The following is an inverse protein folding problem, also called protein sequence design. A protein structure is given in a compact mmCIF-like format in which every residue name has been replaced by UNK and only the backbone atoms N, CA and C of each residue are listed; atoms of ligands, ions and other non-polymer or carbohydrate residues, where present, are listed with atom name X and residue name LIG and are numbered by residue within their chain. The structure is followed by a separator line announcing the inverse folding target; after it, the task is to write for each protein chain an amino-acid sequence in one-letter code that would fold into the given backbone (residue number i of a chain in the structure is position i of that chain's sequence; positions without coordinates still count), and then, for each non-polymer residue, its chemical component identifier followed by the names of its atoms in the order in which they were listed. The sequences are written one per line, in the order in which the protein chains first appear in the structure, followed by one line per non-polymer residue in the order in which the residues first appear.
data_IF_307973347353
#
_entry.id   IF_307973347353
#
_cell.length_a   1.000
_cell.length_b   1.000
_cell.length_c   1.000
_cell.angle_alpha   90.00
_cell.angle_beta   90.00
_cell.angle_gamma   90.00
#
_symmetry.space_group_name_H-M   'P 1'
#
loop_
_entity.id
_entity.type
_entity.pdbx_description
1 polymer ?
#
# COMPACT_ATOMS: atom_id res chain seq x y z
N UNK A 1 -1.45 2.26 26.44
CA UNK A 1 -0.78 2.87 27.47
C UNK A 1 0.14 1.98 28.14
N UNK A 2 1.45 2.52 28.31
CA UNK A 2 2.22 1.75 29.10
C UNK A 2 2.26 1.54 30.71
N UNK A 3 1.07 2.27 31.41
CA UNK A 3 0.96 2.06 32.52
C UNK A 3 -0.05 0.58 32.98
N UNK A 4 -0.70 0.22 32.04
CA UNK A 4 -1.55 -0.78 32.14
C UNK A 4 -0.37 -2.24 31.28
N UNK A 5 0.50 -1.96 31.04
CA UNK A 5 1.45 -2.83 30.50
C UNK A 5 2.07 -3.98 31.89
N UNK A 6 1.72 -4.94 32.06
CA UNK A 6 1.82 -5.75 32.74
C UNK A 6 3.55 -7.12 32.63
N UNK A 7 3.99 -6.65 32.07
CA UNK A 7 5.22 -7.55 30.75
C UNK A 7 4.57 -9.04 30.50
N UNK A 8 3.62 -9.49 30.34
CA UNK A 8 3.47 -10.98 30.04
C UNK A 8 3.91 -10.91 28.97
N UNK A 9 4.26 -10.34 28.12
CA UNK A 9 5.43 -10.96 26.68
C UNK A 9 4.56 -11.59 25.72
N UNK A 10 3.34 -12.20 26.11
CA UNK A 10 2.81 -12.55 25.11
C UNK A 10 2.18 -11.81 23.62
N UNK A 11 2.50 -10.31 23.34
CA UNK A 11 2.32 -9.68 22.29
C UNK A 11 3.57 -9.84 21.26
N UNK A 12 4.71 -10.27 21.95
CA UNK A 12 5.70 -9.99 21.35
C UNK A 12 5.79 -11.62 20.00
N UNK A 13 5.37 -12.70 20.51
CA UNK A 13 5.37 -13.60 19.67
C UNK A 13 4.26 -13.70 18.63
N UNK A 14 3.42 -13.09 19.29
CA UNK A 14 1.70 -13.37 18.78
C UNK A 14 2.28 -11.81 17.21
N UNK A 15 2.44 -10.73 17.47
CA UNK A 15 2.83 -9.93 16.39
C UNK A 15 3.96 -10.69 14.84
N UNK A 16 2.93 -10.97 14.16
CA UNK A 16 3.36 -12.12 12.95
C UNK A 16 4.34 -10.89 12.09
N UNK A 17 4.64 -10.01 12.50
CA UNK A 17 5.80 -9.09 12.04
C UNK A 17 6.76 -8.70 12.77
N UNK A 18 6.58 -9.08 13.73
CA UNK A 18 8.19 -8.94 15.16
C UNK A 18 7.82 -7.53 15.66
N UNK A 19 7.24 -6.68 14.79
CA UNK A 19 7.47 -5.12 15.46
C UNK A 19 6.77 -4.81 16.99
N UNK A 20 6.80 -5.67 18.09
CA UNK A 20 7.09 -5.15 19.07
C UNK A 20 8.25 -5.96 19.95
N UNK A 21 8.70 -5.35 20.82
CA UNK A 21 10.10 -5.52 20.85
C UNK A 21 9.57 -5.37 23.04
N UNK A 22 10.59 -6.56 23.66
CA UNK A 22 10.49 -6.37 24.90
C UNK A 22 11.65 -5.52 25.60
N UNK A 23 11.88 -4.13 26.56
CA UNK A 23 12.41 -3.30 27.37
C UNK A 23 12.69 -4.43 28.67
N UNK A 24 13.98 -4.97 28.40
CA UNK A 24 14.20 -5.15 29.52
C UNK A 24 14.78 -5.02 30.94
N UNK A 25 14.39 -3.62 30.48
CA UNK A 25 14.97 -1.98 31.79
C UNK A 25 13.95 -2.20 32.75
N UNK A 26 12.61 -1.91 31.84
CA UNK A 26 11.74 -0.97 32.67
C UNK A 26 10.50 -2.41 32.16
N UNK A 27 11.43 -3.74 32.18
CA UNK A 27 9.83 -4.94 32.06
C UNK A 27 9.12 -4.31 31.09
N UNK A 28 8.83 -3.87 30.20
CA UNK A 28 7.68 -3.68 29.28
C UNK A 28 7.86 -4.04 28.09
N UNK A 29 6.64 -4.09 26.99
CA UNK A 29 6.90 -4.28 25.72
C UNK A 29 6.88 -2.77 24.90
N UNK A 30 7.40 -2.28 23.84
CA UNK A 30 7.29 -1.16 23.54
C UNK A 30 7.55 -1.65 21.87
N UNK A 31 6.72 -0.85 20.60
CA UNK A 31 6.62 -0.76 19.82
C UNK A 31 6.42 0.40 19.08
N UNK A 32 6.32 0.53 17.83
CA UNK A 32 6.05 1.68 16.98
C UNK A 32 5.13 2.44 17.28
N UNK A 33 5.10 3.84 17.39
CA UNK A 33 3.41 4.74 18.04
C UNK A 33 2.77 5.61 16.93
N UNK A 34 3.78 4.97 15.74
CA UNK A 34 3.25 6.01 14.54
C UNK A 34 3.34 7.50 14.55
N UNK A 35 4.50 8.02 15.13
CA UNK A 35 4.91 9.26 15.79
C UNK A 35 3.47 10.08 16.32
N UNK A 36 2.51 9.57 16.92
CA UNK A 36 1.20 9.88 17.04
C UNK A 36 1.54 11.67 18.07
N UNK A 37 2.42 11.89 18.55
CA UNK A 37 2.61 13.49 19.06
C UNK A 37 3.11 14.43 17.66
N UNK A 38 3.97 13.98 16.53
CA UNK A 38 3.69 14.61 15.74
C UNK A 38 2.54 14.62 14.30
N UNK A 39 1.86 13.48 14.41
CA UNK A 39 0.53 13.54 13.62
C UNK A 39 -0.46 14.07 14.13
N UNK A 40 -1.01 14.18 15.28
CA UNK A 40 -1.74 15.16 16.13
C UNK A 40 -1.67 16.76 15.78
N UNK A 41 -0.28 17.28 15.64
CA UNK A 41 -0.24 18.66 14.83
C UNK A 41 0.33 18.74 13.33
N UNK A 42 -0.46 17.87 12.79
CA UNK A 42 -0.70 17.58 11.22
C UNK A 42 0.78 17.31 11.08
N UNK A 43 1.38 17.23 11.57
CA UNK A 43 3.02 16.81 11.46
C UNK A 43 3.48 15.32 10.49
N UNK A 44 4.11 14.91 9.53
CA UNK A 44 4.56 13.69 9.21
C UNK A 44 5.31 12.32 10.15
N UNK A 45 5.59 11.52 10.45
CA UNK A 45 6.21 9.92 10.95
C UNK A 45 7.72 10.77 10.59
N UNK A 46 8.57 10.73 12.09
CA UNK A 46 10.04 10.91 11.61
C UNK A 46 10.53 10.01 10.59
N UNK A 47 10.20 9.08 10.34
CA UNK A 47 10.95 7.94 9.06
C UNK A 47 10.23 8.27 7.66
N UNK A 48 9.04 8.91 7.99
CA UNK A 48 8.37 9.68 6.71
C UNK A 48 9.49 11.18 6.29
N UNK A 49 9.34 11.46 7.12
CA UNK A 49 9.82 12.99 6.22
C UNK A 49 11.27 12.48 6.11
N UNK A 50 12.24 12.23 6.82
CA UNK A 50 14.00 11.60 6.68
C UNK A 50 13.65 10.82 5.80
N UNK A 51 12.63 10.51 4.77
CA UNK A 51 13.26 9.62 4.07
C UNK A 51 14.01 10.01 2.89
N UNK A 52 14.89 9.75 2.96
CA UNK A 52 16.46 10.64 1.34
C UNK A 52 15.55 9.79 0.26
N UNK A 53 14.90 8.22 -0.06
CA UNK A 53 14.65 8.19 -1.24
C UNK A 53 13.03 8.74 -1.60
N UNK A 54 13.00 9.36 -0.47
CA UNK A 54 11.29 9.92 -1.09
C UNK A 54 10.33 9.06 -1.07
N UNK A 55 10.43 7.86 -1.18
CA UNK A 55 9.55 6.97 -1.32
C UNK A 55 8.17 6.63 -0.30
N UNK A 56 8.21 7.14 1.24
CA UNK A 56 7.04 7.12 1.79
C UNK A 56 6.14 7.96 1.54
N UNK A 57 4.91 7.81 1.60
CA UNK A 57 3.88 8.55 1.46
C UNK A 57 2.68 8.11 2.72
N UNK A 58 2.54 9.27 3.30
CA UNK A 58 1.41 9.06 4.41
C UNK A 58 -0.01 10.00 4.17
N UNK A 59 -1.13 9.19 4.11
CA UNK A 59 -2.12 9.45 3.80
C UNK A 59 -3.16 8.53 4.39
N UNK A 60 -4.65 9.75 4.69
CA UNK A 60 -5.53 9.41 5.47
C UNK A 60 -6.87 8.36 4.56
N UNK A 61 -7.07 6.93 4.84
CA UNK A 61 -8.07 6.32 4.22
C UNK A 61 -9.17 5.69 5.57
N UNK A 62 -10.17 5.85 4.66
CA UNK A 62 -11.55 5.52 5.21
C UNK A 62 -11.71 4.36 5.56
N UNK A 63 -12.30 3.45 6.32
CA UNK A 63 -12.57 1.62 6.14
C UNK A 63 -13.60 1.40 7.02
N UNK A 64 -14.25 0.43 6.68
CA UNK A 64 -15.17 0.02 7.53
C UNK A 64 -15.24 -0.76 8.65
N UNK A 65 -15.62 -0.32 10.17
CA UNK A 65 -14.68 -0.87 11.16
C UNK A 65 -15.75 -2.24 11.71
N UNK A 66 -16.99 -2.63 11.10
CA UNK A 66 -17.95 -3.37 11.29
C UNK A 66 -17.31 -4.64 9.81
N UNK A 67 -17.15 -4.44 9.36
CA UNK A 67 -16.37 -5.78 8.36
C UNK A 67 -14.97 -5.91 8.55
N UNK A 68 -14.44 -5.51 9.26
CA UNK A 68 -12.97 -6.52 10.01
C UNK A 68 -13.01 -7.52 10.01
N UNK A 69 -13.93 -7.86 11.23
CA UNK A 69 -13.48 -9.17 11.46
C UNK A 69 -13.96 -10.49 10.50
N UNK A 70 -15.02 -10.09 9.26
CA UNK A 70 -15.59 -11.15 8.61
C UNK A 70 -14.36 -10.64 7.40
N UNK A 71 -13.90 -10.22 7.33
CA UNK A 71 -13.17 -9.59 5.89
C UNK A 71 -11.47 -10.63 6.42
N UNK A 72 -11.09 -10.20 7.63
CA UNK A 72 -9.78 -11.04 7.94
C UNK A 72 -10.17 -12.26 8.16
N UNK A 73 -11.75 -12.92 8.49
CA UNK A 73 -11.57 -14.58 8.59
C UNK A 73 -12.00 -15.16 7.44
N UNK A 74 -11.78 -14.68 5.95
CA UNK A 74 -12.06 -15.40 4.99
C UNK A 74 -11.03 -16.78 4.84
N UNK A 75 -11.96 -17.66 4.45
CA UNK A 75 -10.94 -19.34 4.31
C UNK A 75 -10.11 -19.08 3.30
N UNK A 76 -9.53 -18.58 2.15
CA UNK A 76 -9.11 -18.80 1.21
C UNK A 76 -8.09 -17.16 1.52
N UNK A 77 -6.85 -17.72 1.66
CA UNK A 77 -5.79 -16.58 1.78
C UNK A 77 -5.39 -15.54 0.60
N UNK A 78 -5.65 -16.19 -0.36
CA UNK A 78 -5.60 -15.34 -1.70
C UNK A 78 -7.09 -14.34 -1.63
N UNK A 79 -7.63 -14.39 -0.97
CA UNK A 79 -8.78 -13.41 -1.11
C UNK A 79 -8.66 -12.56 -0.03
N UNK A 80 -8.04 -12.47 0.65
CA UNK A 80 -7.92 -11.67 2.13
C UNK A 80 -6.97 -10.09 1.19
N UNK A 81 -6.24 -10.05 0.11
CA UNK A 81 -5.61 -8.93 -0.86
C UNK A 81 -6.86 -8.13 -0.99
N UNK A 82 -7.74 -8.56 -1.68
CA UNK A 82 -9.38 -7.47 -2.13
C UNK A 82 -10.11 -7.53 -1.14
N UNK A 83 -10.23 -8.39 -0.22
CA UNK A 83 -11.04 -8.47 1.36
C UNK A 83 -10.43 -7.05 1.55
N UNK A 84 -8.93 -6.57 2.08
CA UNK A 84 -8.13 -5.42 2.45
C UNK A 84 -9.10 -4.18 2.10
N UNK A 85 -8.51 -4.50 0.32
CA UNK A 85 -8.77 -3.18 -0.87
C UNK A 85 -10.63 -2.63 -0.32
N UNK A 86 -11.70 -3.66 -0.43
CA UNK A 86 -12.75 -3.84 -0.37
C UNK A 86 -12.81 -2.76 1.19
N UNK A 87 -12.25 -2.94 1.91
CA UNK A 87 -12.35 -2.30 3.21
C UNK A 87 -12.28 -1.16 3.29
N UNK A 88 -11.39 -0.36 2.39
CA UNK A 88 -11.01 0.99 2.06
C UNK A 88 -12.33 1.51 1.49
N UNK A 89 -13.06 2.89 2.15
CA UNK A 89 -14.08 3.41 1.32
C UNK A 89 -13.53 4.22 0.68
N UNK A 90 -14.11 4.63 -0.05
CA UNK A 90 -14.31 6.19 -1.31
C UNK A 90 -14.50 7.38 -0.06
N UNK A 91 -13.27 8.44 -0.29
CA UNK A 91 -14.09 9.70 0.57
C UNK A 91 -14.19 10.28 -0.69
N UNK A 92 -15.01 10.30 -1.63
CA UNK A 92 -15.34 11.12 -2.09
C UNK A 92 -17.01 10.70 -2.35
N UNK A 93 -17.13 9.76 -1.83
CA UNK A 93 -18.32 9.03 -2.15
C UNK A 93 -19.85 9.62 -0.68
N UNK A 94 -20.63 10.65 -1.31
CA UNK A 94 -21.70 11.01 -0.56
C UNK A 94 -22.39 10.67 0.87
N UNK A 95 -22.24 9.52 0.33
CA UNK A 95 -22.51 8.53 1.84
C UNK A 95 -21.55 8.43 2.87
N UNK A 96 -20.64 8.06 2.28
CA UNK A 96 -19.38 8.15 3.13
C UNK A 96 -18.71 9.31 3.83
N UNK A 97 -19.35 10.23 3.06
CA UNK A 97 -18.75 11.88 3.50
C UNK A 97 -19.80 11.91 4.62
N UNK A 98 -21.27 11.30 4.55
CA UNK A 98 -22.04 11.58 5.61
C UNK A 98 -21.80 10.70 6.59
N UNK A 99 -21.72 9.73 6.60
CA UNK A 99 -21.21 8.75 7.57
C UNK A 99 -20.19 9.13 8.31
N UNK A 100 -18.97 9.50 7.85
CA UNK A 100 -17.84 9.99 8.73
C UNK A 100 -18.22 11.22 9.29
N UNK A 101 -19.21 12.32 8.88
CA UNK A 101 -19.62 13.36 10.01
C UNK A 101 -20.46 13.02 10.67
N UNK A 102 -21.19 12.10 10.77
CA UNK A 102 -22.04 11.51 11.66
C UNK A 102 -21.28 10.71 12.90
N UNK A 103 -20.03 9.81 12.25
CA UNK A 103 -19.31 9.38 12.96
C UNK A 103 -18.30 10.43 13.60
N UNK A 104 -18.21 11.79 13.68
CA UNK A 104 -17.29 12.86 14.23
C UNK A 104 -16.08 13.43 14.00
N UNK A 105 -15.79 12.36 12.90
CA UNK A 105 -14.64 12.75 11.56
C UNK A 105 -14.40 14.37 11.42
N UNK A 106 -13.79 14.81 11.11
CA UNK A 106 -13.97 16.71 11.04
C UNK A 106 -13.81 16.69 9.35
N UNK A 107 -14.09 18.45 9.14
CA UNK A 107 -13.71 18.21 7.98
C UNK A 107 -12.43 18.64 7.11
N UNK A 108 -11.51 18.83 8.06
CA UNK A 108 -9.96 18.65 8.05
C UNK A 108 -9.17 17.34 7.52
N UNK A 109 -9.65 16.06 8.11
CA UNK A 109 -9.73 14.81 8.00
C UNK A 109 -10.34 14.72 6.30
N UNK A 110 -11.73 14.68 6.12
CA UNK A 110 -12.27 13.87 5.29
C UNK A 110 -11.96 15.02 3.92
N UNK A 111 -11.10 15.92 4.32
CA UNK A 111 -10.36 16.74 2.74
C UNK A 111 -8.78 15.98 2.66
N UNK A 112 -8.35 15.88 3.39
CA UNK A 112 -6.96 14.94 3.43
C UNK A 112 -7.39 13.58 3.14
N UNK A 113 -8.26 12.83 3.09
CA UNK A 113 -8.83 11.49 2.86
C UNK A 113 -8.86 11.49 1.31
N UNK A 114 -9.55 13.07 0.71
CA UNK A 114 -9.98 13.34 -0.50
C UNK A 114 -8.58 13.51 -1.39
N UNK A 115 -7.72 13.76 -0.64
CA UNK A 115 -6.22 13.88 -1.16
C UNK A 115 -5.01 13.19 -1.19
N UNK A 116 -5.57 12.16 -0.38
CA UNK A 116 -4.62 10.97 0.18
C UNK A 116 -4.35 10.34 -0.82
N UNK A 117 -2.68 10.44 -0.85
CA UNK A 117 -1.88 10.14 -2.12
C UNK A 117 -1.66 8.14 -1.30
N UNK A 118 -1.90 7.79 -0.48
CA UNK A 118 -2.47 6.17 0.28
C UNK A 118 -3.87 5.83 -0.59
N UNK A 119 -4.71 6.35 -0.83
CA UNK A 119 -6.02 5.83 -1.19
C UNK A 119 -5.56 6.01 -2.78
N UNK A 120 -5.02 7.01 -3.35
CA UNK A 120 -4.76 6.71 -4.95
C UNK A 120 -3.85 5.85 -5.10
N UNK A 121 -2.84 5.24 -4.43
CA UNK A 121 -1.26 4.13 -4.56
C UNK A 121 -2.42 3.06 -4.36
N UNK A 122 -3.37 2.74 -3.57
CA UNK A 122 -4.32 1.23 -2.88
C UNK A 122 -5.18 1.25 -4.11
N UNK A 123 -6.39 2.03 -4.12
CA UNK A 123 -7.71 1.64 -3.96
C UNK A 123 -7.90 2.34 -6.02
N UNK A 124 -7.28 3.54 -6.02
CA UNK A 124 -7.18 3.89 -7.29
C UNK A 124 -6.19 3.78 -8.75
N UNK A 125 -5.49 3.25 -7.88
CA UNK A 125 -4.49 2.78 -9.35
C UNK A 125 -3.95 1.38 -8.74
N UNK A 126 -4.35 0.89 -7.93
CA UNK A 126 -3.93 -0.74 -7.45
C UNK A 126 -2.28 -0.93 -7.95
N UNK A 127 -1.38 -0.17 -7.19
CA UNK A 127 -0.13 0.19 -7.52
C UNK A 127 0.60 -0.55 -6.26
N UNK A 128 -0.07 -0.27 -4.78
CA UNK A 128 0.32 -0.46 -3.63
C UNK A 128 -0.02 -1.77 -3.12
N UNK A 129 0.55 -2.42 -2.34
CA UNK A 129 -0.16 -4.14 -2.27
C UNK A 129 0.37 -3.99 -0.48
N UNK A 130 -0.72 -4.51 0.01
CA UNK A 130 0.07 -5.45 1.75
C UNK A 130 1.07 -6.32 1.89
N UNK A 131 1.81 -5.71 3.09
CA UNK A 131 2.77 -6.80 3.63
C UNK A 131 2.26 -7.97 4.21
N UNK A 132 2.53 -9.25 3.51
CA UNK A 132 2.31 -10.60 4.35
C UNK A 132 0.53 -10.71 4.72
N UNK A 133 -0.48 -10.17 3.79
CA UNK A 133 -1.62 -9.99 3.90
C UNK A 133 -2.29 -11.40 4.67
N UNK A 134 -1.77 -12.79 4.07
CA UNK A 134 -1.78 -13.73 4.71
C UNK A 134 -1.88 -14.35 6.23
N UNK A 135 -1.11 -13.24 7.03
CA UNK A 135 -1.35 -13.04 8.47
C UNK A 135 -2.70 -12.38 8.77
N UNK A 136 -3.59 -12.05 8.26
CA UNK A 136 -5.05 -12.00 8.50
C UNK A 136 -5.53 -10.32 9.64
N UNK A 137 -3.94 -9.96 9.60
CA UNK A 137 -3.95 -8.32 10.12
C UNK A 137 -4.58 -7.39 9.87
N UNK A 138 -4.62 -7.64 8.82
CA UNK A 138 -5.03 -6.62 7.36
C UNK A 138 -4.34 -5.17 7.86
N UNK A 139 -2.89 -5.25 6.93
CA UNK A 139 -1.94 -3.95 7.45
C UNK A 139 -2.15 -2.89 6.75
N UNK A 140 -1.69 -1.86 7.62
CA UNK A 140 -2.64 -0.47 6.88
C UNK A 140 -0.64 -0.05 6.91
N UNK A 141 0.08 -0.70 6.31
CA UNK A 141 1.81 0.00 5.64
C UNK A 141 1.68 -0.82 4.59
N UNK A 142 1.33 -0.32 3.35
CA UNK A 142 1.58 -0.88 2.45
C UNK A 142 2.85 -0.70 1.13
N UNK A 143 3.00 -1.48 0.05
CA UNK A 143 4.30 -1.35 -0.30
C UNK A 143 4.19 -1.55 -2.61
N UNK A 144 4.87 -0.36 -2.90
CA UNK A 144 4.86 -0.58 -4.12
C UNK A 144 5.78 -1.71 -4.66
N UNK A 145 5.52 -2.96 -5.24
CA UNK A 145 6.90 -3.81 -5.81
C UNK A 145 8.34 -3.13 -6.55
N UNK A 146 8.90 -3.41 -5.85
CA UNK A 146 10.17 -2.90 -6.99
C UNK A 146 9.82 -3.56 -8.70
N UNK A 147 10.56 -2.88 -9.38
CA UNK A 147 10.81 -3.63 -10.35
C UNK A 147 12.22 -3.51 -10.54
N UNK A 148 12.86 -4.61 -11.27
CA UNK A 148 14.12 -4.85 -11.48
C UNK A 148 14.73 -5.36 -13.02
N UNK A 149 15.86 -5.17 -13.20
CA UNK A 149 16.67 -5.30 -14.09
C UNK A 149 16.26 -6.63 -14.92
N UNK A 150 16.47 -6.76 -16.11
CA UNK A 150 16.15 -8.19 -17.25
C UNK A 150 17.07 -9.08 -17.06
N UNK A 151 16.56 -10.34 -17.11
CA UNK A 151 17.64 -11.61 -16.51
C UNK A 151 17.84 -11.75 -17.66
N UNK A 152 17.83 -11.45 -18.92
CA UNK A 152 19.17 -11.90 -20.06
C UNK A 152 18.55 -10.42 -21.06
N UNK A 153 20.06 -10.46 -21.88
CA UNK A 153 19.28 -9.29 -22.86
C UNK A 153 19.23 -10.60 -24.02
N UNK A 154 17.53 -10.06 -23.72
CA UNK A 154 16.65 -10.70 -25.18
C UNK A 154 16.84 -9.87 -26.30
N UNK A 155 17.67 -10.47 -27.63
CA UNK A 155 18.03 -9.63 -28.67
C UNK A 155 16.86 -9.16 -29.46
N UNK A 156 15.69 -8.27 -28.66
CA UNK A 156 14.65 -7.41 -29.32
C UNK A 156 14.67 -6.23 -28.92
N UNK A 157 14.20 -5.52 -30.02
CA UNK A 157 14.13 -4.00 -29.59
C UNK A 157 12.72 -3.13 -28.83
N UNK A 158 12.72 -4.02 -27.52
CA UNK A 158 11.83 -3.86 -26.28
C UNK A 158 12.72 -3.09 -25.55
N UNK A 159 12.14 -1.55 -24.90
CA UNK A 159 12.76 -0.97 -24.15
C UNK A 159 12.52 -1.24 -22.79
N UNK A 160 11.20 -1.87 -22.18
CA UNK A 160 10.79 -1.93 -20.79
C UNK A 160 10.72 -3.37 -20.88
N UNK A 161 11.15 -4.02 -19.77
CA UNK A 161 10.51 -5.77 -19.81
C UNK A 161 9.17 -5.85 -19.37
N UNK A 162 8.51 -6.88 -19.86
CA UNK A 162 7.61 -7.78 -19.12
C UNK A 162 7.88 -8.02 -17.75
N UNK A 163 6.42 -7.96 -16.86
CA UNK A 163 6.71 -8.18 -15.73
C UNK A 163 7.13 -10.02 -15.16
N UNK A 164 7.03 -10.75 -16.12
CA UNK A 164 7.59 -12.06 -15.67
C UNK A 164 9.14 -12.01 -16.53
N UNK A 165 9.45 -11.12 -17.70
CA UNK A 165 11.55 -10.59 -17.53
C UNK A 165 12.08 -10.30 -16.44
N UNK A 166 11.82 -10.34 -15.82
CA UNK A 166 12.63 -9.42 -14.62
C UNK A 166 13.24 -10.11 -13.92
N UNK A 167 14.46 -10.01 -13.83
CA UNK A 167 15.12 -10.61 -12.68
C UNK A 167 14.93 -10.95 -11.32
N UNK A 168 13.99 -10.18 -10.58
CA UNK A 168 13.46 -11.03 -9.61
C UNK A 168 12.15 -11.68 -9.75
N UNK A 169 12.07 -12.97 -9.17
CA UNK A 169 10.70 -13.95 -9.28
C UNK A 169 9.47 -13.51 -9.11
N UNK A 170 8.41 -13.04 -10.03
CA UNK A 170 6.94 -12.52 -9.44
C UNK A 170 6.64 -13.65 -8.53
N UNK A 171 6.64 -14.84 -8.38
CA UNK A 171 6.54 -15.67 -7.26
C UNK A 171 7.19 -15.12 -6.20
N UNK A 172 8.27 -14.77 -5.64
CA UNK A 172 9.25 -14.41 -4.92
C UNK A 172 8.08 -12.80 -4.49
N UNK A 173 7.82 -12.11 -5.03
CA UNK A 173 7.00 -11.16 -4.59
C UNK A 173 6.16 -11.18 -4.15
N UNK A 174 5.08 -12.41 -4.88
CA UNK A 174 3.58 -12.18 -4.82
C UNK A 174 3.63 -13.24 -3.14
N UNK A 175 4.46 -14.21 -2.86
CA UNK A 175 4.45 -14.48 -1.65
C UNK A 175 4.83 -13.43 -0.28
N UNK A 176 5.14 -12.64 -1.06
CA UNK A 176 5.55 -11.25 0.64
C UNK A 176 4.45 -10.25 0.06
N UNK A 177 3.73 -10.22 -0.62
CA UNK A 177 2.68 -8.87 -1.06
C UNK A 177 0.83 -9.24 -1.32
N UNK A 178 0.82 -10.42 -2.02
CA UNK A 178 -0.56 -11.48 -2.54
C UNK A 178 -0.53 -12.46 -2.20
N UNK A 179 0.18 -12.94 -1.20
CA UNK A 179 0.02 -14.41 -0.30
C UNK A 179 0.03 -15.46 -1.44
N UNK A 180 0.91 -15.06 -2.37
CA UNK A 180 1.37 -15.68 -3.79
C UNK A 180 0.44 -15.89 -5.33
N UNK A 181 -0.18 -14.94 -4.64
CA UNK A 181 -0.78 -14.52 -5.92
C UNK A 181 -0.56 -14.05 -7.13
N UNK A 182 0.32 -14.62 -8.16
CA UNK A 182 1.48 -13.96 -8.92
C UNK A 182 0.41 -13.11 -10.07
N UNK A 183 -1.01 -13.38 -10.39
CA UNK A 183 -1.61 -12.60 -11.60
C UNK A 183 -1.69 -11.44 -10.92
N UNK A 184 -2.27 -10.86 -9.76
CA UNK A 184 -2.26 -9.59 -8.49
C UNK A 184 -1.14 -9.06 -9.09
N UNK A 185 0.08 -9.49 -8.62
CA UNK A 185 1.18 -8.95 -8.65
C UNK A 185 1.61 -8.71 -10.26
N UNK A 186 1.43 -9.42 -11.20
CA UNK A 186 2.19 -9.22 -12.43
C UNK A 186 1.42 -7.95 -12.44
N UNK A 187 0.06 -7.65 -12.63
CA UNK A 187 -0.86 -6.39 -12.72
C UNK A 187 -0.27 -5.51 -12.49
N UNK A 188 -0.25 -5.78 -10.87
CA UNK A 188 0.66 -3.98 -10.60
C UNK A 188 2.04 -3.86 -10.99
N UNK A 189 2.88 -4.41 -10.88
CA UNK A 189 4.17 -4.11 -11.42
C UNK A 189 4.06 -3.63 -13.60
N UNK A 190 2.80 -4.61 -14.20
CA UNK A 190 2.65 -3.89 -15.09
C UNK A 190 1.63 -2.87 -15.51
N UNK A 191 1.04 -2.41 -14.27
CA UNK A 191 0.58 -0.80 -14.37
C UNK A 191 2.03 0.33 -14.39
N UNK A 192 2.76 -0.20 -13.59
CA UNK A 192 4.28 0.81 -13.18
C UNK A 192 5.09 0.84 -14.41
N UNK A 193 4.80 -0.35 -15.30
CA UNK A 193 5.84 -0.08 -16.35
C UNK A 193 5.23 0.47 -17.22
N UNK A 194 3.60 0.63 -17.26
CA UNK A 194 2.32 1.13 -18.16
C UNK A 194 2.90 2.90 -18.27
N UNK A 195 2.57 3.54 -17.19
CA UNK A 195 3.17 4.50 -16.93
C UNK A 195 4.32 5.32 -17.43
N UNK A 196 5.62 4.49 -17.14
CA UNK A 196 6.78 4.71 -17.48
C UNK A 196 6.84 5.07 -19.08
N UNK A 197 6.24 3.68 -20.08
CA UNK A 197 5.81 4.13 -21.50
C UNK A 197 5.27 4.70 -21.51
N UNK A 198 3.94 5.28 -20.99
CA UNK A 198 3.06 6.34 -21.25
C UNK A 198 4.02 8.29 -21.03
N UNK A 199 4.55 7.93 -19.72
CA UNK A 199 5.81 8.88 -20.35
C UNK A 199 6.73 9.11 -20.93
N UNK A 200 7.16 8.45 -21.33
CA UNK A 200 8.72 8.02 -22.21
C UNK A 200 8.05 8.86 -23.61
N UNK A 201 6.89 7.96 -24.23
CA UNK A 201 6.12 8.23 -25.27
C UNK A 201 5.82 9.46 -25.34
N UNK A 202 5.46 10.49 -23.98
CA UNK A 202 4.99 11.70 -24.27
C UNK A 202 5.94 12.50 -24.56
N UNK A 203 7.29 12.19 -23.80
CA UNK A 203 8.58 12.68 -24.26
C UNK A 203 9.11 12.81 -25.18
N UNK A 204 9.21 11.67 -25.86
CA UNK A 204 9.49 11.11 -27.39
C UNK A 204 8.83 12.02 -28.31
N UNK A 205 8.05 11.97 -28.19
CA UNK A 205 6.48 11.86 -29.06
C UNK A 205 5.84 11.10 -29.89
N UNK A 206 6.30 10.04 -29.34
CA UNK A 206 5.80 9.15 -29.61
C UNK A 206 4.73 8.52 -30.01
N UNK A 207 3.51 7.69 -30.58
CA UNK A 207 2.43 7.72 -30.68
C UNK A 207 2.20 6.41 -29.74
N UNK A 208 0.54 6.72 -29.65
CA UNK A 208 -0.14 6.34 -27.78
C UNK A 208 0.42 4.69 -27.74
N UNK A 209 0.12 3.82 -26.60
CA UNK A 209 0.51 2.73 -26.61
C UNK A 209 -0.20 1.81 -26.81
N UNK A 210 0.39 0.95 -28.10
CA UNK A 210 -0.47 -0.14 -29.13
C UNK A 210 -0.63 -1.40 -28.29
N UNK A 211 -0.65 -1.77 -27.20
CA UNK A 211 -1.69 -2.47 -26.30
C UNK A 211 -2.57 -1.96 -25.65
N UNK A 212 -2.89 -2.93 -24.69
CA UNK A 212 -4.11 -2.42 -23.91
C UNK A 212 -3.95 -2.34 -21.93
N UNK A 213 -4.16 -0.62 -21.73
CA UNK A 213 -3.85 -0.33 -20.58
C UNK A 213 -4.89 -0.23 -19.67
N UNK A 214 -4.88 -0.96 -18.80
CA UNK A 214 -5.90 -0.71 -17.49
C UNK A 214 -6.55 0.81 -16.82
N UNK A 215 -5.43 1.98 -17.02
CA UNK A 215 -5.20 2.95 -16.76
C UNK A 215 -5.62 3.84 -17.43
N UNK A 216 -6.28 5.25 -17.32
CA UNK A 216 -6.23 6.49 -17.96
C UNK A 216 -5.32 6.94 -18.07
N UNK A 217 -5.09 7.79 -19.27
CA UNK A 217 -4.25 9.01 -19.40
C UNK A 217 -3.75 9.45 -18.61
N UNK A 218 -5.05 9.99 -17.36
CA UNK A 218 -5.02 11.00 -16.52
C UNK A 218 -4.30 10.28 -15.16
N UNK A 219 -4.35 8.82 -14.89
CA UNK A 219 -4.31 8.37 -14.03
C UNK A 219 -2.81 7.95 -13.85
N UNK A 220 -2.27 7.51 -15.43
CA UNK A 220 -0.69 7.57 -15.52
C UNK A 220 -0.16 8.77 -15.28
N UNK A 221 -0.63 9.88 -15.88
CA UNK A 221 -0.13 11.36 -15.26
C UNK A 221 -0.11 11.29 -13.98
N UNK A 222 -0.98 11.35 -13.10
CA UNK A 222 -1.57 11.48 -11.93
C UNK A 222 -0.14 10.40 -10.80
N UNK A 223 0.16 9.52 -11.07
CA UNK A 223 0.97 8.31 -10.96
C UNK A 223 2.19 9.04 -11.20
N UNK A 224 2.92 9.82 -11.84
CA UNK A 224 4.02 10.53 -12.27
C UNK A 224 4.19 11.36 -11.48
N UNK A 225 3.47 12.21 -10.94
CA UNK A 225 3.52 13.67 -10.64
C UNK A 225 3.24 13.68 -9.00
N UNK A 226 2.80 12.06 -8.42
CA UNK A 226 3.20 12.19 -7.40
C UNK A 226 4.38 12.19 -6.38
#
# INVERSE_FOLDING_TARGET
SQDVCRGWRHCVPSCPYKKIFYNWETNKAEKCVFCYPRLENGLPQICAETCVGRMRYVGVVFYDMDKVEEMAATKNEQDIYENTVELILDPHDPEVIKAAREEGISEAWIKAAQKSPVYKLVKEWGVALPLHPEYRTLPMVWYVPPLSPILQRVTSDVYLPDAHEMRVPVQYLANLFTAGNTEILARTLQRVLDMREYMRRRETGDGPIEHKVDLTEDQMYGMYKL
#
